data_IF_838946534777
#
_entry.id   IF_838946534777
#
_cell.length_a   1.000
_cell.length_b   1.000
_cell.length_c   1.000
_cell.angle_alpha   90.00
_cell.angle_beta   90.00
_cell.angle_gamma   90.00
#
_symmetry.space_group_name_H-M   'P 1'
#
loop_
_entity.id
_entity.type
_entity.pdbx_description
1 polymer ?
#
# COMPACT_ATOMS: atom_id res chain seq x y z
N UNK A 1 15.60 9.56 9.33
CA UNK A 1 15.03 10.40 9.80
C UNK A 1 13.65 9.51 9.10
N UNK A 2 12.37 9.50 9.43
CA UNK A 2 11.27 8.90 8.55
C UNK A 2 10.68 9.38 7.00
N UNK A 3 11.12 11.27 6.60
CA UNK A 3 11.07 11.53 5.77
C UNK A 3 12.48 11.06 5.00
N UNK A 4 13.40 10.82 5.26
CA UNK A 4 14.83 10.41 4.43
C UNK A 4 14.64 9.18 4.09
N UNK A 5 14.03 7.87 4.49
CA UNK A 5 13.63 7.07 3.94
C UNK A 5 12.86 6.70 2.89
N UNK A 6 11.82 7.59 3.10
CA UNK A 6 11.02 7.94 1.79
C UNK A 6 11.57 8.68 1.08
N UNK A 7 12.61 9.35 0.41
CA UNK A 7 13.70 9.87 -0.55
C UNK A 7 14.67 9.17 -1.27
N UNK A 8 14.62 8.14 -0.14
CA UNK A 8 15.68 7.03 -0.52
C UNK A 8 15.04 6.23 -1.09
N UNK A 9 13.97 5.63 -0.80
CA UNK A 9 12.91 4.51 -1.26
C UNK A 9 12.53 5.04 -3.06
N UNK A 10 12.16 6.29 -3.42
CA UNK A 10 11.80 7.27 -4.37
C UNK A 10 12.92 6.97 -5.61
N UNK A 11 14.40 6.66 -4.75
CA UNK A 11 15.22 6.92 -5.94
C UNK A 11 15.67 5.83 -5.89
N UNK A 12 15.57 4.71 -4.92
CA UNK A 12 16.47 3.63 -5.26
C UNK A 12 15.75 2.96 -6.38
N UNK A 13 16.79 2.06 -7.19
CA UNK A 13 16.22 1.41 -8.37
C UNK A 13 16.57 0.12 -7.91
N UNK A 14 16.49 -0.83 -7.16
CA UNK A 14 16.61 -2.18 -6.91
C UNK A 14 15.13 -2.35 -5.64
N UNK A 15 15.21 -1.32 -4.95
CA UNK A 15 14.41 -1.63 -3.54
C UNK A 15 13.14 -0.44 -3.99
N UNK A 16 13.43 0.52 -4.36
CA UNK A 16 12.36 1.46 -4.82
C UNK A 16 11.84 1.83 -6.11
N UNK A 17 11.30 2.81 -6.31
CA UNK A 17 10.57 3.39 -7.78
C UNK A 17 11.92 4.09 -8.74
N UNK A 18 12.73 4.00 -8.40
CA UNK A 18 13.63 4.75 -9.97
C UNK A 18 13.33 6.01 -10.16
N UNK A 19 12.73 6.69 -9.45
CA UNK A 19 12.23 7.77 -9.92
C UNK A 19 13.24 8.55 -10.74
N UNK A 20 14.73 8.65 -10.89
CA UNK A 20 15.70 9.26 -11.46
C UNK A 20 15.95 8.06 -13.00
N UNK A 21 15.64 7.32 -13.16
CA UNK A 21 14.94 6.53 -14.38
C UNK A 21 13.86 7.33 -15.43
N UNK A 22 13.25 8.36 -14.95
CA UNK A 22 12.55 8.90 -16.10
C UNK A 22 12.95 9.96 -16.92
N UNK A 23 14.33 10.61 -16.03
CA UNK A 23 15.20 11.10 -16.85
C UNK A 23 14.53 12.78 -17.04
N UNK A 24 13.57 13.28 -16.09
CA UNK A 24 12.84 14.31 -16.09
C UNK A 24 13.34 15.23 -15.84
N UNK A 25 13.56 16.85 -16.60
CA UNK A 25 14.01 17.79 -16.28
C UNK A 25 12.78 18.85 -16.27
N UNK A 26 11.48 18.64 -16.19
CA UNK A 26 10.58 19.47 -16.73
C UNK A 26 9.77 19.18 -15.23
N UNK A 27 9.61 20.62 -14.34
CA UNK A 27 9.05 20.27 -13.27
C UNK A 27 8.03 19.96 -13.00
N UNK A 28 6.50 20.17 -14.00
CA UNK A 28 5.72 19.94 -14.14
C UNK A 28 5.10 18.29 -14.60
N UNK A 29 6.63 18.05 -14.54
CA UNK A 29 6.64 16.16 -14.92
C UNK A 29 6.88 15.65 -14.18
N UNK A 30 7.96 16.34 -13.26
CA UNK A 30 7.97 15.92 -12.13
C UNK A 30 6.99 15.73 -10.70
N UNK A 31 6.23 16.75 -10.93
CA UNK A 31 5.35 16.63 -10.13
C UNK A 31 4.51 15.84 -9.82
N UNK A 32 3.76 15.52 -11.42
CA UNK A 32 2.78 14.54 -11.34
C UNK A 32 3.45 13.30 -11.33
N UNK A 33 4.51 12.76 -11.63
CA UNK A 33 5.24 11.43 -11.35
C UNK A 33 5.77 11.36 -9.53
N UNK A 34 5.74 12.31 -8.85
CA UNK A 34 5.81 12.78 -7.58
C UNK A 34 4.51 12.13 -7.06
N UNK A 35 3.52 13.06 -7.40
CA UNK A 35 2.12 12.20 -7.38
C UNK A 35 1.45 10.90 -7.00
N UNK A 36 2.01 10.34 -8.25
CA UNK A 36 1.98 9.30 -8.75
C UNK A 36 2.54 8.30 -7.76
N UNK A 37 4.20 8.70 -7.34
CA UNK A 37 4.51 7.74 -6.81
C UNK A 37 3.68 7.60 -5.45
N UNK A 38 3.53 8.84 -4.23
CA UNK A 38 2.57 8.99 -3.50
C UNK A 38 1.54 8.01 -3.05
N UNK A 39 0.83 8.26 -4.55
CA UNK A 39 -0.43 7.22 -4.64
C UNK A 39 -0.30 5.61 -4.53
N UNK A 40 0.80 5.56 -5.23
CA UNK A 40 1.42 4.06 -5.33
C UNK A 40 1.88 3.78 -4.22
N UNK A 41 2.75 4.66 -3.32
CA UNK A 41 3.02 4.19 -1.96
C UNK A 41 2.21 4.08 -0.78
N UNK A 42 0.64 4.63 -0.81
CA UNK A 42 -0.08 4.89 -0.19
C UNK A 42 -0.88 3.78 -0.55
N UNK A 43 -0.99 3.59 -1.62
CA UNK A 43 -1.59 2.23 -2.01
C UNK A 43 -1.20 0.81 -1.31
N UNK A 44 0.72 0.66 -1.13
CA UNK A 44 0.93 -0.60 -1.14
C UNK A 44 1.20 -0.43 0.35
N UNK A 45 0.99 0.93 1.14
CA UNK A 45 1.04 0.77 2.36
C UNK A 45 -0.58 -0.16 3.21
N UNK A 46 -1.40 0.51 2.25
CA UNK A 46 -3.02 0.14 2.99
C UNK A 46 -3.20 -1.41 2.34
N UNK A 47 -2.24 -2.13 1.47
CA UNK A 47 -2.39 -3.29 1.04
C UNK A 47 -1.20 -4.11 2.29
N UNK A 48 -0.20 -3.58 2.28
CA UNK A 48 0.25 -3.85 4.07
C UNK A 48 0.26 -4.75 4.74
N UNK A 49 -0.80 -3.04 5.29
CA UNK A 49 -1.58 -3.18 6.54
C UNK A 49 -2.52 -4.09 6.73
N UNK A 50 -3.31 -4.74 5.66
CA UNK A 50 -4.11 -5.70 5.28
C UNK A 50 -3.74 -6.99 5.39
N UNK A 51 -2.47 -7.02 4.83
CA UNK A 51 -1.73 -8.10 4.67
C UNK A 51 -1.30 -9.22 6.35
N UNK A 52 -0.96 -7.71 6.81
CA UNK A 52 -0.68 -7.91 8.32
C UNK A 52 -1.68 -8.21 9.42
N UNK A 53 -2.31 -7.44 8.83
CA UNK A 53 -4.01 -7.60 9.84
C UNK A 53 -4.43 -9.06 9.75
N UNK A 54 -4.77 -9.42 8.48
CA UNK A 54 -5.28 -10.55 8.40
C UNK A 54 -4.61 -11.84 8.51
N UNK A 55 -2.91 -11.53 9.06
CA UNK A 55 -1.61 -12.92 8.59
C UNK A 55 -1.03 -13.24 7.69
N UNK A 56 -1.06 -13.22 6.75
CA UNK A 56 -1.17 -13.24 5.55
C UNK A 56 0.31 -12.54 4.83
N UNK A 57 0.83 -11.95 5.54
CA UNK A 57 2.36 -11.17 5.22
C UNK A 57 3.07 -12.82 5.37
N UNK A 58 3.00 -13.64 6.57
CA UNK A 58 4.01 -14.47 6.38
C UNK A 58 4.29 -15.19 5.26
N UNK A 59 3.13 -15.09 4.24
CA UNK A 59 3.31 -16.05 2.91
C UNK A 59 4.02 -14.89 1.81
N UNK A 60 4.01 -13.73 1.91
CA UNK A 60 4.74 -12.90 1.56
C UNK A 60 6.08 -12.72 1.60
N UNK A 61 6.84 -13.21 2.88
CA UNK A 61 8.14 -12.99 3.19
C UNK A 61 8.84 -14.00 2.54
N UNK A 62 10.24 -13.87 1.90
CA UNK A 62 11.11 -14.68 1.52
C UNK A 62 11.23 -16.12 1.63
N UNK A 63 11.05 -16.10 3.21
CA UNK A 63 11.43 -17.40 3.88
C UNK A 63 10.74 -17.27 5.32
N UNK A 64 10.41 -18.54 6.11
CA UNK A 64 9.96 -18.47 7.82
C UNK A 64 10.93 -17.73 8.36
N UNK A 65 9.98 -16.56 9.06
CA UNK A 65 10.72 -16.10 10.45
C UNK A 65 10.28 -15.57 11.65
N UNK A 66 10.67 -15.70 12.78
CA UNK A 66 9.92 -15.11 13.93
C UNK A 66 10.01 -13.66 14.03
N UNK A 67 10.85 -13.05 13.04
CA UNK A 67 10.86 -11.48 12.85
C UNK A 67 10.32 -11.20 11.71
N UNK A 68 9.96 -9.71 11.61
CA UNK A 68 9.29 -8.83 10.87
C UNK A 68 10.56 -8.75 9.48
N UNK A 69 10.50 -9.38 8.22
CA UNK A 69 11.54 -9.55 7.73
C UNK A 69 11.26 -8.35 6.37
N UNK A 70 10.32 -8.10 5.91
CA UNK A 70 9.76 -6.91 5.30
C UNK A 70 9.35 -5.88 6.14
N UNK A 71 9.23 -4.52 5.58
CA UNK A 71 8.24 -3.42 5.96
C UNK A 71 6.93 -3.58 5.19
N UNK A 72 5.91 -2.63 5.97
CA UNK A 72 4.53 -2.92 5.73
C UNK A 72 4.58 -2.80 4.26
N UNK A 73 5.61 -1.28 3.90
CA UNK A 73 5.31 -0.73 2.13
C UNK A 73 5.83 -2.30 1.54
N UNK A 74 7.02 -2.92 1.52
CA UNK A 74 7.53 -3.86 0.77
C UNK A 74 6.54 -5.18 1.26
N UNK A 75 5.80 -5.77 2.23
CA UNK A 75 4.81 -7.02 2.04
C UNK A 75 3.47 -6.06 0.98
N UNK A 76 3.25 -4.78 1.36
CA UNK A 76 1.73 -4.29 0.18
C UNK A 76 2.56 -4.61 -0.81
N UNK A 77 3.66 -4.09 -0.96
CA UNK A 77 4.07 -4.10 -2.61
C UNK A 77 3.80 -5.76 -3.26
N UNK A 78 4.70 -6.52 -2.57
CA UNK A 78 4.52 -7.88 -2.61
C UNK A 78 3.28 -8.27 -2.91
N UNK A 79 2.20 -8.08 -1.99
CA UNK A 79 0.82 -8.14 -2.70
C UNK A 79 0.52 -7.81 -3.53
N UNK A 80 0.41 -7.35 -3.82
CA UNK A 80 -0.39 -6.20 -5.30
C UNK A 80 0.16 -6.91 -6.48
N UNK A 81 1.52 -7.22 -6.10
CA UNK A 81 2.58 -7.75 -7.31
C UNK A 81 1.80 -9.13 -7.72
N UNK A 82 1.50 -9.54 -6.87
CA UNK A 82 0.73 -11.23 -6.57
C UNK A 82 -0.38 -11.34 -5.96
N UNK A 83 -1.03 -10.07 -7.04
CA UNK A 83 -2.58 -9.93 -6.95
C UNK A 83 -3.65 -10.55 -5.81
N UNK A 84 -2.90 -9.94 -4.49
CA UNK A 84 -3.50 -9.90 -3.20
C UNK A 84 -3.93 -8.57 -3.13
N UNK A 85 -5.55 -8.61 -2.44
CA UNK A 85 -6.26 -9.56 -2.73
C UNK A 85 -7.35 -9.24 -3.63
N UNK A 86 -6.94 -9.14 -4.87
CA UNK A 86 -8.00 -8.67 -6.49
C UNK A 86 -9.43 -9.30 -6.16
N UNK A 87 -9.61 -9.43 -5.19
CA UNK A 87 -11.17 -9.95 -5.30
C UNK A 87 -11.69 -8.37 -6.41
N UNK A 88 -12.94 -8.74 -7.39
CA UNK A 88 -13.27 -7.71 -8.18
C UNK A 88 -14.01 -6.28 -7.34
N UNK A 89 -14.02 -5.53 -7.46
CA UNK A 89 -14.30 -4.14 -7.08
C UNK A 89 -15.30 -4.17 -7.17
N UNK A 90 -16.66 -5.03 -7.68
CA UNK A 90 -17.87 -5.17 -7.31
C UNK A 90 -17.89 -5.81 -5.86
N UNK A 91 -17.00 -6.83 -6.05
CA UNK A 91 -17.31 -7.64 -4.29
C UNK A 91 -16.73 -6.50 -3.26
N UNK A 92 -16.22 -5.60 -3.52
CA UNK A 92 -15.78 -4.38 -2.60
C UNK A 92 -17.09 -3.59 -2.07
N UNK A 93 -17.48 -3.24 -3.57
CA UNK A 93 -18.66 -2.51 -3.53
C UNK A 93 -19.80 -2.56 -2.36
N UNK A 94 -19.93 -3.81 -3.06
CA UNK A 94 -20.97 -4.73 -2.11
C UNK A 94 -20.81 -4.54 -1.09
N UNK A 95 -19.60 -5.16 -0.06
CA UNK A 95 -19.45 -4.74 0.98
C UNK A 95 -19.72 -3.75 1.80
N UNK A 96 -18.78 -2.49 0.91
CA UNK A 96 -19.36 -1.36 1.11
C UNK A 96 -21.12 -0.82 1.03
N UNK A 97 -21.86 -1.14 0.39
CA UNK A 97 -23.04 -1.23 0.48
C UNK A 97 -24.00 -2.15 1.66
N UNK A 98 -23.15 -2.68 1.53
CA UNK A 98 -24.04 -3.93 3.48
C UNK A 98 -23.49 -3.47 4.39
N UNK A 99 -24.09 -2.11 4.91
CA UNK A 99 -23.80 -1.08 6.41
C UNK A 99 -24.02 -2.39 7.13
N UNK A 100 -23.02 -3.11 7.99
CA UNK A 100 -22.99 -3.80 9.07
C UNK A 100 -23.57 -3.43 10.13
N UNK A 101 -24.91 -4.00 10.63
CA UNK A 101 -25.74 -3.00 11.79
C UNK A 101 -24.79 -2.62 12.94
N UNK A 102 -24.48 -2.68 13.56
CA UNK A 102 -23.46 -3.12 14.30
C UNK A 102 -22.24 -1.56 13.73
N UNK A 103 -22.09 -1.09 13.33
CA UNK A 103 -21.54 0.20 12.10
C UNK A 103 -22.59 1.52 11.42
N UNK A 104 -23.95 0.50 11.89
CA UNK A 104 -24.72 2.04 11.32
C UNK A 104 -25.23 2.26 12.53
N UNK A 105 -25.44 0.96 13.87
CA UNK A 105 -25.57 2.05 15.41
C UNK A 105 -24.69 2.86 15.71
N UNK A 106 -23.22 2.65 15.34
CA UNK A 106 -22.20 3.78 15.69
C UNK A 106 -22.50 4.62 15.18
N UNK A 107 -22.77 4.84 13.76
CA UNK A 107 -22.53 6.20 13.17
C UNK A 107 -24.10 6.43 13.40
N UNK A 108 -25.19 6.38 13.86
CA UNK A 108 -26.51 6.73 14.03
C UNK A 108 -26.20 6.97 16.13
N UNK A 109 -25.27 6.78 16.10
CA UNK A 109 -24.81 7.50 17.83
C UNK A 109 -25.64 9.23 17.71
N UNK A 110 -27.40 8.87 18.31
CA UNK A 110 -27.99 10.07 18.50
C UNK A 110 -27.51 10.63 19.62
N UNK A 111 -27.66 12.01 19.45
CA UNK A 111 -27.29 13.10 20.43
C UNK A 111 -27.87 12.62 21.76
#
# INVERSE_FOLDING_TARGET
MQIELAFRDLKSHRYGQAMEDSLTRRGERLQILLLLNTLATFASWLAGLGCEATGIARWLAPRSSTRKLYSTLRVGREALVRHWPMEPVSRWLDRLRTLHDTVREQMTLVL
#
